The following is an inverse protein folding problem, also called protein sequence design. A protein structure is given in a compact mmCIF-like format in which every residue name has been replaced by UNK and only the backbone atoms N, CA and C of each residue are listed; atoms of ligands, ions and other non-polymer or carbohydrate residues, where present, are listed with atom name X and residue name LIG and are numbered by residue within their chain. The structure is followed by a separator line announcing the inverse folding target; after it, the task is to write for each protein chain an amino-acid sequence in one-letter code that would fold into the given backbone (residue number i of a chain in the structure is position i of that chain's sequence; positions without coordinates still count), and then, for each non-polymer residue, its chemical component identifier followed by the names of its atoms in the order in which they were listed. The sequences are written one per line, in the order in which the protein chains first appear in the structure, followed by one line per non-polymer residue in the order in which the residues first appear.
data_IF_853701779081
#
_entry.id   IF_853701779081
#
_cell.length_a   1.000
_cell.length_b   1.000
_cell.length_c   1.000
_cell.angle_alpha   90.00
_cell.angle_beta   90.00
_cell.angle_gamma   90.00
#
_symmetry.space_group_name_H-M   'P 1'
#
loop_
_entity.id
_entity.type
_entity.pdbx_description
1 polymer ?
#
# COMPACT_ATOMS: atom_id res chain seq x y z
N UNK A 1 -75.17 14.41 28.42
CA UNK A 1 -73.45 14.59 29.33
C UNK A 1 -72.59 14.85 28.28
N UNK A 2 -71.83 15.19 28.03
CA UNK A 2 -71.03 16.57 27.21
C UNK A 2 -70.27 15.16 26.17
N UNK A 3 -70.44 15.39 24.76
CA UNK A 3 -69.77 14.37 23.86
C UNK A 3 -68.30 15.17 23.48
N UNK A 4 -68.00 16.31 24.32
CA UNK A 4 -66.48 16.58 24.67
C UNK A 4 -66.04 16.44 25.44
N UNK A 5 -66.77 15.58 26.79
CA UNK A 5 -66.15 14.88 27.85
C UNK A 5 -65.41 13.83 28.23
N UNK A 6 -66.26 12.66 26.81
CA UNK A 6 -66.25 11.58 26.39
C UNK A 6 -65.03 11.39 25.47
N UNK A 7 -64.74 12.23 24.38
CA UNK A 7 -63.13 12.40 23.58
C UNK A 7 -62.43 12.45 24.73
N UNK A 8 -62.25 13.89 25.24
CA UNK A 8 -60.88 13.75 26.06
C UNK A 8 -60.71 12.78 27.01
N UNK A 9 -62.04 12.31 27.73
CA UNK A 9 -61.61 11.09 28.74
C UNK A 9 -60.69 9.81 27.83
N UNK A 10 -61.05 9.38 26.43
CA UNK A 10 -60.57 8.53 25.53
C UNK A 10 -59.24 8.79 25.04
N UNK A 11 -58.98 10.40 24.71
CA UNK A 11 -57.81 10.57 24.32
C UNK A 11 -56.60 10.52 25.45
N UNK A 12 -56.74 11.24 26.41
CA UNK A 12 -55.92 11.01 28.21
C UNK A 12 -55.98 9.61 28.54
N UNK A 13 -57.15 8.79 28.44
CA UNK A 13 -56.84 7.35 28.58
C UNK A 13 -55.85 6.24 27.46
N UNK A 14 -55.95 6.85 26.25
CA UNK A 14 -54.75 6.16 25.35
C UNK A 14 -53.88 6.92 25.37
N UNK A 15 -53.24 8.05 25.41
CA UNK A 15 -52.11 8.91 25.80
C UNK A 15 -51.38 8.49 26.88
N UNK A 16 -51.69 8.14 28.04
CA UNK A 16 -51.02 7.64 29.09
C UNK A 16 -50.74 5.86 28.68
N UNK A 17 -51.52 5.61 28.31
CA UNK A 17 -51.15 4.05 28.26
C UNK A 17 -49.80 4.23 26.88
N UNK A 18 -50.09 5.00 25.96
CA UNK A 18 -49.21 5.04 24.63
C UNK A 18 -47.71 5.58 25.45
N UNK A 19 -47.54 6.41 26.29
CA UNK A 19 -46.71 6.76 26.79
C UNK A 19 -45.69 5.79 27.85
N UNK A 20 -46.48 4.77 28.73
CA UNK A 20 -46.06 3.84 28.95
C UNK A 20 -45.36 2.52 28.16
N UNK A 21 -45.25 2.84 26.91
CA UNK A 21 -45.21 1.56 25.80
C UNK A 21 -43.97 2.14 25.64
N UNK A 22 -43.83 3.16 25.28
CA UNK A 22 -42.53 4.35 24.71
C UNK A 22 -41.42 3.97 26.12
N UNK A 23 -41.74 3.90 27.06
CA UNK A 23 -40.26 3.90 27.73
C UNK A 23 -39.88 2.76 28.23
N UNK A 24 -39.97 1.20 27.74
CA UNK A 24 -39.86 0.17 27.79
C UNK A 24 -39.43 0.00 26.97
N UNK A 25 -39.05 0.65 25.93
CA UNK A 25 -38.81 0.23 24.00
C UNK A 25 -36.87 0.75 24.61
N UNK A 26 -36.85 1.61 25.66
CA UNK A 26 -35.23 2.06 25.53
C UNK A 26 -34.47 1.42 26.36
N UNK A 27 -35.16 0.21 27.23
CA UNK A 27 -33.96 -0.58 28.29
C UNK A 27 -33.61 -2.18 27.45
N UNK A 28 -33.65 -2.11 25.88
CA UNK A 28 -33.05 -2.88 25.68
C UNK A 28 -31.62 -3.33 25.75
N UNK A 29 -31.22 -4.32 26.32
CA UNK A 29 -29.51 -4.37 26.14
C UNK A 29 -29.48 -4.56 24.67
N UNK A 30 -28.42 -3.37 24.07
CA UNK A 30 -27.70 -3.23 23.38
C UNK A 30 -27.15 -5.00 22.57
N UNK A 31 -27.74 -5.50 21.86
CA UNK A 31 -26.98 -6.37 21.44
C UNK A 31 -26.05 -6.53 20.23
N UNK A 32 -25.38 -6.74 20.98
CA UNK A 32 -23.40 -5.75 20.53
C UNK A 32 -23.48 -7.37 18.59
N UNK A 33 -24.57 -7.16 18.02
CA UNK A 33 -24.45 -7.73 16.80
C UNK A 33 -24.55 -6.26 15.69
N UNK A 34 -23.31 -5.31 16.23
CA UNK A 34 -23.03 -4.41 15.09
C UNK A 34 -22.15 -5.70 14.04
N UNK A 35 -22.60 -5.75 12.80
CA UNK A 35 -21.65 -6.45 11.53
C UNK A 35 -20.12 -5.76 11.93
N UNK A 36 -19.34 -6.43 12.17
CA UNK A 36 -18.03 -5.98 12.39
C UNK A 36 -17.78 -4.52 11.28
N UNK A 37 -17.28 -3.66 11.57
CA UNK A 37 -16.86 -2.23 11.24
C UNK A 37 -16.01 -2.95 10.15
N UNK A 38 -16.21 -2.84 8.53
CA UNK A 38 -15.59 -2.79 7.86
C UNK A 38 -14.24 -1.86 7.77
N UNK A 39 -13.46 -2.36 9.06
CA UNK A 39 -12.61 -1.35 8.59
C UNK A 39 -11.31 -1.75 7.82
N UNK A 40 -11.17 -0.92 6.82
CA UNK A 40 -10.58 -1.22 5.83
C UNK A 40 -9.57 -1.58 6.02
N UNK A 41 -8.95 -2.95 6.72
CA UNK A 41 -8.00 -3.62 6.68
C UNK A 41 -6.98 -3.36 5.18
N UNK A 42 -6.24 -1.90 5.20
CA UNK A 42 -5.17 -1.56 4.10
C UNK A 42 -4.07 -2.88 3.96
N UNK A 43 -4.15 -3.43 3.09
CA UNK A 43 -3.54 -5.14 3.01
C UNK A 43 -2.50 -4.81 3.11
N UNK A 44 -1.41 -5.66 3.74
CA UNK A 44 0.24 -5.33 3.77
C UNK A 44 1.07 -4.70 2.51
N UNK A 45 1.48 -4.31 1.92
CA UNK A 45 1.88 -3.92 0.82
C UNK A 45 3.06 -5.07 0.24
N UNK A 46 3.39 -5.76 1.01
CA UNK A 46 4.73 -6.24 1.12
C UNK A 46 3.80 -8.01 1.09
N UNK A 47 3.22 -8.08 1.58
CA UNK A 47 2.39 -9.74 0.85
C UNK A 47 1.23 -9.17 -0.45
N UNK A 48 1.04 -8.38 -0.67
CA UNK A 48 0.57 -7.56 -2.46
C UNK A 48 1.31 -8.13 -2.77
N UNK A 49 2.68 -7.68 -3.06
CA UNK A 49 3.61 -7.24 -3.97
C UNK A 49 4.39 -9.41 -4.04
N UNK A 50 4.53 -9.69 -2.97
CA UNK A 50 4.75 -11.56 -2.93
C UNK A 50 3.08 -11.75 -3.65
N UNK A 51 2.21 -11.92 -3.48
CA UNK A 51 1.20 -12.68 -3.96
C UNK A 51 1.05 -12.23 -5.61
N UNK A 52 1.39 -10.78 -6.06
CA UNK A 52 1.03 -10.63 -7.31
C UNK A 52 2.07 -10.88 -8.08
N UNK A 53 3.32 -11.71 -8.00
CA UNK A 53 4.29 -11.85 -8.42
C UNK A 53 4.68 -13.31 -8.18
N UNK A 54 3.36 -14.15 -8.06
CA UNK A 54 3.51 -15.80 -7.64
C UNK A 54 4.22 -15.99 -7.03
N UNK A 55 4.22 -15.56 -5.36
CA UNK A 55 4.70 -16.10 -4.12
C UNK A 55 3.50 -16.45 -3.52
N UNK A 56 4.05 -17.09 -2.41
CA UNK A 56 2.93 -17.19 -1.35
C UNK A 56 2.81 -16.62 0.23
N UNK A 57 2.25 -16.56 1.05
CA UNK A 57 3.16 -15.74 1.94
C UNK A 57 2.77 -16.84 2.95
N UNK A 58 4.14 -16.87 3.67
CA UNK A 58 4.17 -18.00 5.12
C UNK A 58 4.46 -17.02 5.86
N UNK A 59 3.36 -16.97 7.22
CA UNK A 59 3.86 -16.45 8.62
C UNK A 59 4.84 -17.13 9.12
N UNK A 60 6.08 -16.87 10.00
CA UNK A 60 6.70 -17.61 11.00
C UNK A 60 6.59 -16.72 11.82
N UNK A 61 6.74 -17.42 13.24
CA UNK A 61 6.90 -17.02 14.47
C UNK A 61 8.13 -16.71 14.97
N UNK A 62 8.55 -15.31 15.36
CA UNK A 62 10.18 -15.41 15.52
C UNK A 62 10.28 -14.80 17.25
N UNK A 63 11.40 -14.92 17.91
CA UNK A 63 11.38 -14.41 18.87
C UNK A 63 10.96 -12.62 19.17
N UNK A 64 11.48 -11.87 18.03
CA UNK A 64 11.38 -10.84 17.93
C UNK A 64 9.14 -10.43 17.45
N UNK A 65 8.80 -11.50 17.49
CA UNK A 65 7.21 -11.08 16.54
C UNK A 65 7.12 -12.24 15.61
N UNK A 66 6.18 -11.79 14.41
CA UNK A 66 6.03 -12.68 12.85
C UNK A 66 6.45 -12.03 12.14
N UNK A 67 7.34 -12.89 11.14
CA UNK A 67 7.55 -12.43 10.05
C UNK A 67 6.88 -13.40 8.60
N UNK A 68 6.36 -12.34 7.57
CA UNK A 68 6.06 -12.75 6.25
C UNK A 68 7.41 -13.54 5.85
N UNK A 69 7.16 -14.45 5.33
CA UNK A 69 7.93 -14.77 4.27
C UNK A 69 7.26 -15.39 2.95
N UNK A 70 8.17 -14.80 1.68
CA UNK A 70 7.55 -15.27 0.08
C UNK A 70 7.83 -16.18 -0.07
N UNK A 71 7.20 -17.13 -0.33
CA UNK A 71 7.58 -18.77 -1.27
C UNK A 71 7.83 -18.63 -2.49
N UNK A 72 7.95 -18.89 -3.32
CA UNK A 72 8.36 -18.85 -5.10
C UNK A 72 8.25 -20.36 -5.30
N UNK A 73 7.31 -20.94 -6.41
CA UNK A 73 7.18 -22.54 -6.64
C UNK A 73 8.70 -22.07 -7.49
N UNK A 74 9.74 -21.51 -7.95
CA UNK A 74 11.11 -21.87 -7.86
C UNK A 74 12.31 -21.97 -6.76
N UNK A 75 11.16 -22.43 -5.57
CA UNK A 75 12.08 -22.18 -4.35
C UNK A 75 13.08 -21.23 -3.62
N UNK A 76 12.82 -19.93 -4.78
CA UNK A 76 13.31 -18.84 -4.02
C UNK A 76 12.06 -18.42 -2.50
N UNK A 77 13.20 -18.33 -1.57
CA UNK A 77 12.27 -17.46 -0.27
C UNK A 77 12.85 -16.61 0.31
N UNK A 78 11.89 -15.27 0.43
CA UNK A 78 12.75 -13.74 0.90
C UNK A 78 11.96 -13.42 1.95
N UNK A 79 11.96 -12.64 2.83
CA UNK A 79 11.33 -11.87 3.80
C UNK A 79 10.22 -10.73 3.11
N UNK A 80 9.35 -10.69 2.91
CA UNK A 80 8.36 -9.92 2.34
C UNK A 80 8.95 -8.73 1.69
N UNK A 81 9.28 -7.72 3.23
CA UNK A 81 9.51 -6.55 2.98
C UNK A 81 10.70 -6.46 2.27
N UNK A 82 11.82 -6.85 2.61
CA UNK A 82 13.21 -7.20 1.90
C UNK A 82 12.68 -7.43 -0.17
N UNK A 83 11.98 -8.40 -0.21
CA UNK A 83 11.33 -8.85 -1.42
C UNK A 83 10.85 -7.29 -2.31
N UNK A 84 10.25 -6.33 -1.46
CA UNK A 84 9.62 -5.02 -1.44
C UNK A 84 10.43 -4.21 -1.95
N UNK A 85 11.30 -3.97 -0.96
CA UNK A 85 12.66 -3.01 -0.96
C UNK A 85 13.60 -3.45 -2.24
N UNK A 86 14.17 -4.82 -2.44
CA UNK A 86 15.12 -5.14 -3.54
C UNK A 86 16.09 -5.19 -2.65
N UNK A 87 16.00 -5.73 -1.21
CA UNK A 87 16.96 -6.52 -0.49
C UNK A 87 17.42 -7.69 -0.74
N UNK A 88 16.09 -8.29 -1.04
CA UNK A 88 15.66 -9.56 -1.42
C UNK A 88 16.08 -10.03 -2.95
N UNK A 89 16.61 -10.41 -3.73
CA UNK A 89 16.58 -10.12 -5.07
C UNK A 89 15.92 -11.72 -5.93
N UNK A 90 14.56 -11.87 -6.53
CA UNK A 90 14.28 -12.89 -6.98
C UNK A 90 13.98 -12.69 -8.27
N UNK A 91 14.75 -13.62 -9.14
CA UNK A 91 14.83 -13.48 -10.82
C UNK A 91 13.14 -13.55 -10.99
N UNK A 92 12.90 -13.14 -12.29
CA UNK A 92 11.39 -12.71 -12.75
C UNK A 92 10.38 -11.75 -12.09
N UNK A 93 11.08 -11.40 -10.97
CA UNK A 93 10.35 -10.58 -9.52
C UNK A 93 10.80 -9.06 -9.86
N UNK A 94 12.19 -8.67 -9.19
CA UNK A 94 13.05 -7.42 -9.07
C UNK A 94 14.50 -7.85 -9.33
N UNK A 95 15.12 -6.49 -9.34
CA UNK A 95 16.69 -6.65 -9.77
C UNK A 95 17.11 -5.16 -9.44
N UNK A 96 17.58 -5.13 -8.78
CA UNK A 96 18.66 -3.47 -8.21
C UNK A 96 19.87 -3.20 -8.93
N UNK A 97 20.10 -1.92 -9.60
CA UNK A 97 21.23 -1.51 -10.10
C UNK A 97 21.46 -0.28 -9.29
N UNK A 98 22.87 -0.25 -8.73
CA UNK A 98 23.71 0.66 -7.50
C UNK A 98 24.68 1.76 -8.62
N UNK A 99 24.27 3.08 -8.80
CA UNK A 99 25.18 3.60 -9.59
C UNK A 99 25.60 4.91 -8.53
N UNK A 100 27.23 4.73 -9.22
CA UNK A 100 27.82 5.65 -8.25
C UNK A 100 28.84 6.87 -9.08
N UNK A 101 29.31 8.18 -9.02
CA UNK A 101 29.46 8.87 -9.83
C UNK A 101 30.61 9.80 -9.13
N UNK A 102 31.01 8.68 -7.84
CA UNK A 102 32.60 9.18 -7.29
C UNK A 102 31.98 10.48 -5.74
N UNK A 103 30.60 10.57 -5.35
CA UNK A 103 30.66 11.11 -4.67
C UNK A 103 28.75 11.13 -4.43
N UNK A 104 28.06 10.93 -4.97
CA UNK A 104 26.71 10.42 -4.69
C UNK A 104 26.41 8.96 -5.24
N UNK A 105 25.28 8.34 -4.41
CA UNK A 105 24.75 6.87 -4.88
C UNK A 105 23.54 7.06 -5.48
N UNK A 106 22.87 6.49 -6.08
CA UNK A 106 21.85 6.07 -6.67
C UNK A 106 21.28 4.65 -6.81
N UNK A 107 20.31 4.07 -5.73
CA UNK A 107 20.01 3.08 -6.11
C UNK A 107 19.05 2.71 -6.60
N UNK A 108 18.65 2.10 -7.69
CA UNK A 108 17.25 1.58 -8.13
C UNK A 108 16.29 0.53 -8.01
N UNK A 109 15.59 0.10 -7.32
CA UNK A 109 15.22 -1.70 -7.57
C UNK A 109 13.93 -1.72 -8.56
N UNK A 110 14.28 -2.25 -9.34
CA UNK A 110 13.47 -2.69 -10.71
C UNK A 110 12.27 -3.77 -10.52
N UNK A 111 11.40 -3.34 -10.50
CA UNK A 111 9.89 -4.10 -10.26
C UNK A 111 9.58 -4.94 -11.97
N UNK A 112 9.81 -6.30 -12.09
CA UNK A 112 9.07 -6.90 -13.50
C UNK A 112 8.21 -6.80 -14.23
N UNK A 113 7.12 -7.74 -13.33
CA UNK A 113 5.79 -7.68 -13.22
C UNK A 113 5.34 -6.06 -14.17
N UNK A 114 5.35 -5.32 -12.71
CA UNK A 114 4.63 -3.69 -12.97
C UNK A 114 5.30 -2.82 -13.73
N UNK A 115 6.43 -3.40 -14.17
CA UNK A 115 7.09 -2.36 -14.96
C UNK A 115 7.61 -0.97 -14.70
N UNK A 116 7.79 -1.26 -13.39
CA UNK A 116 8.25 0.22 -12.53
C UNK A 116 9.65 -0.25 -11.65
N UNK A 117 10.05 1.04 -11.25
CA UNK A 117 11.30 1.05 -10.61
C UNK A 117 10.83 2.30 -8.92
N UNK A 118 12.18 1.72 -8.21
CA UNK A 118 11.87 3.00 -7.21
C UNK A 118 13.51 3.10 -7.05
N UNK A 119 13.60 4.51 -7.03
CA UNK A 119 14.51 5.39 -7.17
C UNK A 119 15.09 6.10 -5.57
N UNK A 120 16.22 5.96 -5.04
CA UNK A 120 17.06 6.23 -3.70
C UNK A 120 17.81 6.76 -4.33
N UNK A 121 18.08 8.15 -3.73
CA UNK A 121 19.24 9.04 -4.15
C UNK A 121 19.53 9.93 -2.73
N UNK A 122 19.67 9.85 -1.45
CA UNK A 122 19.46 10.39 -0.52
C UNK A 122 20.47 11.55 -0.12
N UNK A 123 21.66 11.45 -1.14
CA UNK A 123 22.32 12.51 -1.19
C UNK A 123 21.87 13.37 -2.35
N UNK A 124 20.92 13.34 -2.84
CA UNK A 124 20.80 14.23 -3.79
C UNK A 124 18.98 15.08 -3.79
N UNK A 125 18.70 13.85 -2.44
CA UNK A 125 17.07 14.72 -1.64
C UNK A 125 16.14 13.77 -2.64
N UNK A 126 16.17 12.94 -3.28
CA UNK A 126 15.07 11.90 -3.60
C UNK A 126 15.28 10.55 -3.09
N UNK A 127 13.82 10.38 -2.24
CA UNK A 127 14.11 8.50 -1.68
C UNK A 127 12.53 8.12 -2.11
N UNK A 128 12.66 6.91 -2.31
CA UNK A 128 11.93 6.34 -2.18
C UNK A 128 10.92 6.73 -3.57
N UNK A 129 11.26 7.04 -4.48
CA UNK A 129 10.49 7.72 -5.71
C UNK A 129 10.28 6.98 -6.57
N UNK A 130 8.53 6.23 -6.51
CA UNK A 130 8.28 5.49 -7.48
C UNK A 130 8.33 6.11 -8.61
N UNK A 131 8.54 5.46 -10.55
CA UNK A 131 9.00 5.58 -11.42
C UNK A 131 8.43 4.40 -12.70
N UNK A 132 7.22 4.84 -13.25
CA UNK A 132 7.06 3.97 -14.40
C UNK A 132 7.60 3.81 -15.59
N UNK A 133 8.05 2.70 -16.11
CA UNK A 133 8.88 2.52 -17.43
C UNK A 133 8.29 3.57 -18.49
N UNK A 134 9.00 4.13 -19.00
CA UNK A 134 9.02 4.62 -20.35
C UNK A 134 9.17 4.20 -21.57
N UNK A 135 8.86 4.49 -22.66
CA UNK A 135 9.02 4.47 -24.22
C UNK A 135 10.72 4.63 -24.15
N UNK A 136 11.63 3.79 -24.69
CA UNK A 136 12.87 4.14 -25.58
C UNK A 136 13.31 3.40 -26.16
N UNK A 137 14.57 4.16 -26.97
CA UNK A 137 14.88 3.67 -28.37
C UNK A 137 16.48 2.55 -27.73
N UNK A 138 16.84 3.00 -26.69
CA UNK A 138 17.42 2.08 -26.15
C UNK A 138 17.64 2.11 -24.25
N UNK A 139 18.47 1.52 -23.95
CA UNK A 139 18.17 1.52 -22.53
C UNK A 139 16.78 0.89 -21.54
N UNK A 140 16.91 1.71 -20.21
CA UNK A 140 15.44 0.98 -19.83
C UNK A 140 15.90 2.47 -19.53
N UNK A 141 14.37 3.34 -19.35
CA UNK A 141 13.98 4.43 -18.72
C UNK A 141 12.87 4.33 -17.98
N UNK A 142 13.06 5.15 -17.41
CA UNK A 142 11.30 5.34 -16.07
C UNK A 142 11.82 7.23 -15.60
N UNK A 143 10.20 6.88 -15.78
CA UNK A 143 9.45 8.31 -15.54
C UNK A 143 8.50 8.31 -14.14
N UNK A 144 8.86 9.55 -13.62
CA UNK A 144 7.60 10.19 -12.28
C UNK A 144 6.09 10.26 -13.15
N UNK A 145 5.32 10.33 -12.16
CA UNK A 145 3.63 10.48 -12.96
C UNK A 145 3.52 11.71 -13.88
N UNK A 146 4.20 12.56 -12.59
CA UNK A 146 4.58 14.07 -13.33
C UNK A 146 5.08 14.46 -14.54
N UNK A 147 6.29 13.38 -14.92
CA UNK A 147 6.67 13.60 -15.96
C UNK A 147 8.48 14.94 -15.36
N UNK A 148 8.39 15.16 -13.80
CA UNK A 148 9.49 15.41 -13.79
C UNK A 148 10.81 15.08 -13.38
N UNK A 149 10.45 14.06 -13.05
CA UNK A 149 12.16 13.32 -12.99
C UNK A 149 12.01 11.58 -13.64
N UNK A 150 13.55 11.67 -14.31
CA UNK A 150 13.31 10.83 -14.99
C UNK A 150 15.07 9.67 -14.66
N UNK A 151 14.65 8.43 -14.41
CA UNK A 151 15.74 7.74 -14.12
C UNK A 151 16.10 6.78 -15.57
N UNK A 152 17.69 6.82 -16.38
CA UNK A 152 17.33 6.21 -17.29
C UNK A 152 18.94 5.24 -16.99
N UNK A 153 18.78 3.94 -17.39
CA UNK A 153 19.68 2.86 -17.45
C UNK A 153 19.96 3.04 -18.83
N UNK A 154 21.39 3.12 -19.32
CA UNK A 154 22.03 2.99 -20.32
C UNK A 154 23.56 2.32 -20.33
N UNK A 155 23.85 1.12 -20.72
CA UNK A 155 25.22 0.25 -20.96
C UNK A 155 26.04 0.75 -19.58
N UNK A 156 25.28 0.21 -18.30
CA UNK A 156 25.98 0.31 -17.32
C UNK A 156 26.02 2.18 -16.36
N UNK A 157 25.19 2.98 -17.40
CA UNK A 157 25.42 4.16 -16.72
C UNK A 157 23.85 4.41 -16.81
N UNK A 158 23.73 5.10 -14.94
CA UNK A 158 22.42 5.77 -14.37
C UNK A 158 22.54 6.82 -14.94
N UNK A 159 22.00 7.66 -15.29
CA UNK A 159 21.58 9.19 -15.66
C UNK A 159 20.21 9.54 -14.66
N UNK A 160 19.98 10.12 -13.65
CA UNK A 160 19.06 11.35 -13.15
C UNK A 160 19.10 12.38 -13.69
N UNK A 161 17.75 12.55 -14.00
CA UNK A 161 17.19 14.09 -14.95
C UNK A 161 15.68 14.25 -14.42
N UNK A 162 15.98 15.38 -13.38
CA UNK A 162 14.82 16.52 -12.95
C UNK A 162 14.65 17.91 -13.68
N UNK A 163 13.79 17.90 -14.02
CA UNK A 163 12.89 19.10 -14.85
C UNK A 163 13.68 18.96 -15.98
N UNK A 164 14.09 17.86 -16.62
CA UNK A 164 14.71 17.91 -17.85
C UNK A 164 16.20 18.35 -17.47
N UNK A 165 17.00 18.52 -16.68
CA UNK A 165 18.01 18.62 -16.45
C UNK A 165 18.71 17.24 -15.17
N UNK A 166 20.22 16.77 -15.80
CA UNK A 166 20.96 15.89 -15.40
C UNK A 166 21.36 16.32 -14.46
N UNK A 167 21.31 15.84 -13.15
CA UNK A 167 21.47 16.05 -11.90
C UNK A 167 22.78 14.67 -11.25
N UNK A 168 22.51 14.00 -11.62
CA UNK A 168 23.88 12.98 -11.73
C UNK A 168 23.86 11.89 -12.99
N UNK A 169 25.24 11.38 -12.77
CA UNK A 169 25.44 10.85 -14.64
C UNK A 169 26.74 9.27 -13.40
N UNK A 170 26.29 8.18 -13.08
CA UNK A 170 26.73 7.36 -12.07
C UNK A 170 27.22 5.75 -13.48
N UNK A 171 27.90 4.91 -12.60
CA UNK A 171 28.61 3.74 -13.48
C UNK A 171 27.84 2.53 -12.13
N UNK A 172 27.24 1.63 -12.91
CA UNK A 172 26.92 0.06 -12.05
C UNK A 172 27.65 0.09 -11.24
N UNK A 173 27.83 -0.36 -10.02
CA UNK A 173 29.13 -0.99 -9.43
C UNK A 173 28.56 -2.51 -9.06
#
# INVERSE_FOLDING_TARGET
MDKKILISVVVILSGLYGLRVFIAKMNTPEDTNTPPSTAVTQANPASIFCTENGGTIQIKNTPEGQLGECLFPGGAICEEWSLLQGDCIVVGVNNTGDYFDGKNAVRVVYRIKTRTAILDAPSLGYENILLAQAISASGARYLSTDGTIEFWEHQSEGRLSVNGKEIFLGKLQ
#
